data_IF_694944408191
#
_entry.id   IF_694944408191
#
_cell.length_a   1.000
_cell.length_b   1.000
_cell.length_c   1.000
_cell.angle_alpha   90.00
_cell.angle_beta   90.00
_cell.angle_gamma   90.00
#
_symmetry.space_group_name_H-M   'P 1'
#
loop_
_entity.id
_entity.type
_entity.pdbx_description
1 polymer ?
#
# COMPACT_ATOMS: atom_id res chain seq x y z
N UNK A 1 -1.40 -16.31 20.76
CA UNK A 1 -0.08 -16.40 19.73
C UNK A 1 -0.37 -15.55 18.58
N UNK A 2 -0.31 -14.16 17.77
CA UNK A 2 -0.69 -14.11 16.50
C UNK A 2 0.36 -14.93 16.04
N UNK A 3 -0.33 -15.95 14.57
CA UNK A 3 -0.10 -16.02 13.81
C UNK A 3 0.19 -15.58 12.82
N UNK A 4 1.21 -14.35 12.53
CA UNK A 4 1.01 -13.87 11.44
C UNK A 4 2.32 -14.36 11.20
N UNK A 5 1.40 -14.97 9.91
CA UNK A 5 2.67 -15.29 8.69
C UNK A 5 3.88 -14.02 8.39
N UNK A 6 4.63 -14.28 7.95
CA UNK A 6 5.49 -13.05 8.28
C UNK A 6 5.42 -12.01 6.85
N UNK A 7 4.49 -10.88 7.33
CA UNK A 7 4.59 -10.14 6.54
C UNK A 7 5.79 -9.25 5.75
N UNK A 8 6.02 -9.81 4.47
CA UNK A 8 7.19 -9.57 3.83
C UNK A 8 7.41 -7.62 3.44
N UNK A 9 8.05 -7.00 4.31
CA UNK A 9 8.14 -5.71 3.83
C UNK A 9 8.76 -5.02 2.51
N UNK A 10 7.95 -4.62 2.11
CA UNK A 10 8.58 -4.28 0.63
C UNK A 10 8.89 -2.47 0.77
N UNK A 11 8.72 -1.68 1.03
CA UNK A 11 8.60 -0.44 0.92
C UNK A 11 7.61 0.83 2.26
N UNK A 12 8.50 1.49 2.49
CA UNK A 12 8.08 2.42 3.70
C UNK A 12 7.58 3.93 2.80
N UNK A 13 6.88 4.82 2.74
CA UNK A 13 6.22 6.11 2.26
C UNK A 13 6.49 7.23 2.91
N UNK A 14 7.51 7.64 3.21
CA UNK A 14 8.06 8.51 3.96
C UNK A 14 9.20 9.57 3.94
N UNK A 15 9.34 10.44 4.04
CA UNK A 15 10.97 11.59 4.40
C UNK A 15 11.07 11.14 5.83
N UNK A 16 11.89 11.45 5.96
CA UNK A 16 12.64 11.75 7.67
C UNK A 16 11.91 12.41 8.84
N UNK A 17 10.70 11.26 8.84
CA UNK A 17 10.04 11.34 9.94
C UNK A 17 9.57 10.07 10.91
N UNK A 18 9.37 10.28 12.06
CA UNK A 18 9.33 8.71 13.36
C UNK A 18 7.67 9.19 13.46
N UNK A 19 7.08 9.13 12.65
CA UNK A 19 5.34 9.81 12.77
C UNK A 19 4.41 8.68 12.50
N UNK A 20 5.27 7.62 12.31
CA UNK A 20 4.21 6.37 11.53
C UNK A 20 3.96 6.11 10.30
N UNK A 21 4.31 5.69 9.61
CA UNK A 21 4.44 5.80 8.03
C UNK A 21 3.65 4.72 7.10
N UNK A 22 3.07 5.19 6.16
CA UNK A 22 2.73 3.96 5.16
C UNK A 22 3.66 3.51 5.02
N UNK A 23 2.92 1.97 5.12
CA UNK A 23 4.21 0.38 4.84
C UNK A 23 3.54 0.04 3.59
N UNK A 24 4.27 -1.01 2.76
CA UNK A 24 3.99 -2.14 1.95
C UNK A 24 4.05 -3.15 2.12
N UNK A 25 3.55 -4.05 2.56
CA UNK A 25 3.64 -5.23 2.80
C UNK A 25 3.36 -6.51 1.40
N UNK A 26 4.08 -7.97 1.39
CA UNK A 26 3.13 -8.96 1.02
C UNK A 26 2.87 -9.81 1.96
N UNK A 27 2.16 -10.72 2.22
CA UNK A 27 1.08 -11.55 3.27
C UNK A 27 1.17 -13.09 2.24
N UNK A 28 2.41 -13.97 2.22
CA UNK A 28 2.66 -15.25 1.34
C UNK A 28 1.68 -16.04 1.89
N UNK A 29 0.92 -16.05 3.00
CA UNK A 29 -0.09 -16.58 3.09
C UNK A 29 -1.20 -16.93 3.35
N UNK A 30 -1.81 -15.10 2.69
CA UNK A 30 -2.81 -14.37 2.71
C UNK A 30 -3.57 -15.29 1.40
N UNK A 31 -4.40 -16.00 1.37
CA UNK A 31 -5.38 -16.02 -0.14
C UNK A 31 -5.12 -14.94 -1.32
N UNK A 32 -5.10 -15.16 -2.50
CA UNK A 32 -4.96 -14.80 -3.78
C UNK A 32 -5.33 -13.22 -3.60
N UNK A 33 -6.34 -13.15 -3.51
CA UNK A 33 -6.99 -11.83 -3.33
C UNK A 33 -6.71 -11.00 -2.30
N UNK A 34 -6.33 -11.17 -0.97
CA UNK A 34 -5.74 -10.50 -0.11
C UNK A 34 -4.25 -9.99 0.05
N UNK A 35 -3.28 -10.62 -0.87
CA UNK A 35 -2.44 -10.55 -1.02
C UNK A 35 -1.27 -9.69 -0.92
N UNK A 36 -1.31 -8.29 -1.09
CA UNK A 36 -0.59 -7.33 -0.58
C UNK A 36 -1.86 -6.67 0.01
N UNK A 37 -0.91 -5.93 1.08
CA UNK A 37 -1.35 -5.69 1.93
C UNK A 37 -0.25 -3.63 2.32
N UNK A 38 -1.21 -2.98 2.27
CA UNK A 38 -0.89 -1.79 2.65
C UNK A 38 -1.50 -1.00 3.94
N UNK A 39 -0.97 -0.58 5.02
CA UNK A 39 -0.69 0.35 6.10
C UNK A 39 -0.97 1.33 6.13
N UNK A 40 -1.34 2.38 6.59
CA UNK A 40 -1.19 3.66 6.62
C UNK A 40 -0.98 4.41 8.33
N UNK A 41 -1.00 5.63 8.65
CA UNK A 41 -0.23 6.01 9.71
C UNK A 41 -1.22 6.45 10.83
N UNK A 42 -2.88 6.00 10.60
CA UNK A 42 -3.57 5.93 11.46
C UNK A 42 -4.20 4.12 11.77
N UNK A 43 -3.20 3.25 11.09
CA UNK A 43 -3.72 1.97 11.67
C UNK A 43 -4.73 1.38 10.32
N UNK A 44 -4.94 2.11 9.56
CA UNK A 44 -5.98 1.21 8.24
C UNK A 44 -4.88 0.19 7.97
N UNK A 45 -5.46 -0.46 7.49
CA UNK A 45 -5.40 -1.40 6.19
C UNK A 45 -6.19 -1.92 5.28
N UNK A 46 -5.29 -1.81 4.12
CA UNK A 46 -5.81 -2.14 2.89
C UNK A 46 -5.73 -3.13 2.16
N UNK A 47 -6.11 -4.44 1.88
CA UNK A 47 -5.86 -5.53 1.05
C UNK A 47 -6.66 -5.89 -0.10
N UNK A 48 -5.31 -5.83 -0.76
CA UNK A 48 -5.69 -6.37 -2.38
C UNK A 48 -5.18 -7.69 -2.77
N UNK A 49 -5.37 -8.03 -4.10
CA UNK A 49 -4.72 -9.35 -5.30
C UNK A 49 -3.45 -8.53 -5.49
N UNK A 50 -2.24 -9.36 -5.92
CA UNK A 50 -1.36 -8.33 -7.10
C UNK A 50 -2.13 -7.95 -7.95
N UNK A 51 -3.09 -8.61 -8.67
CA UNK A 51 -3.38 -8.33 -9.75
C UNK A 51 -4.00 -6.60 -9.73
N UNK A 52 -4.76 -6.06 -8.78
CA UNK A 52 -5.76 -5.01 -8.87
C UNK A 52 -4.23 -4.02 -7.98
N UNK A 53 -2.95 -4.17 -7.42
CA UNK A 53 -1.72 -3.51 -7.25
C UNK A 53 -1.48 -3.08 -8.28
N UNK A 54 -1.17 -4.39 -9.04
CA UNK A 54 -0.49 -4.15 -10.48
C UNK A 54 -0.96 -3.03 -11.25
N UNK A 55 -2.29 -3.15 -11.49
CA UNK A 55 -3.04 -1.36 -12.19
C UNK A 55 -3.08 -0.30 -12.00
N UNK A 56 -2.82 -0.23 -10.38
CA UNK A 56 -2.05 0.57 -9.41
C UNK A 56 -0.91 1.74 -9.56
N UNK A 57 0.12 0.07 -9.69
CA UNK A 57 1.68 0.52 -10.10
C UNK A 57 1.27 1.14 -11.34
N UNK A 58 0.62 0.65 -12.39
CA UNK A 58 0.46 0.74 -14.09
C UNK A 58 0.05 1.86 -13.88
N UNK A 59 -1.03 2.61 -13.52
CA UNK A 59 -1.93 3.67 -13.42
C UNK A 59 -0.83 5.03 -12.69
N UNK A 60 -0.03 4.45 -11.75
CA UNK A 60 0.88 5.67 -10.44
C UNK A 60 2.08 6.31 -11.95
N UNK A 61 2.39 5.54 -12.41
CA UNK A 61 3.30 5.34 -13.55
C UNK A 61 2.65 6.20 -14.87
N UNK A 62 1.93 5.93 -15.53
CA UNK A 62 0.98 6.80 -16.43
C UNK A 62 0.59 8.06 -15.67
N UNK A 63 1.07 8.38 -14.44
CA UNK A 63 0.67 9.90 -13.96
C UNK A 63 -0.78 9.98 -13.72
N UNK A 64 -1.55 8.86 -13.96
CA UNK A 64 -2.92 8.95 -13.42
C UNK A 64 -3.44 9.46 -11.95
N UNK A 65 -2.52 8.73 -11.32
CA UNK A 65 -2.88 9.30 -9.94
C UNK A 65 -2.61 11.03 -8.90
N UNK A 66 -1.99 11.34 -10.12
CA UNK A 66 -1.25 12.80 -9.82
C UNK A 66 -2.77 13.76 -9.85
N UNK A 67 -4.17 13.18 -10.75
CA UNK A 67 -5.16 13.94 -10.72
C UNK A 67 -5.64 14.11 -8.96
N UNK A 68 -5.54 13.59 -7.89
CA UNK A 68 -5.82 13.85 -6.76
C UNK A 68 -4.94 14.73 -5.93
N UNK A 69 -3.97 14.83 -6.28
CA UNK A 69 -3.02 15.90 -5.85
C UNK A 69 -3.41 17.55 -6.91
N UNK A 70 -4.22 17.39 -7.49
CA UNK A 70 -4.88 18.54 -8.16
C UNK A 70 -6.04 19.51 -7.10
N UNK A 71 -5.48 20.69 -6.89
CA UNK A 71 -6.28 21.58 -5.83
C UNK A 71 -7.43 21.26 -5.96
N UNK A 72 -8.39 21.21 -5.53
CA UNK A 72 -9.92 21.14 -5.53
C UNK A 72 -10.42 22.23 -6.01
N UNK A 73 -9.68 23.23 -6.60
CA UNK A 73 -10.41 24.75 -7.25
C UNK A 73 -8.80 25.16 -8.04
N UNK A 74 -8.96 24.88 -9.24
CA UNK A 74 -8.78 25.58 -10.65
C UNK A 74 -9.31 26.66 -11.18
#
# INVERSE_FOLDING_TARGET
MNHQAPLQHIATFCGNCDCGCPDLFLDQNAPPERRVVITDDFGQRVQMSLAQFRTIVESAKEGRLDEVLRPANA
#
